data_IF_098677608641
#
_entry.id   IF_098677608641
#
_cell.length_a   1.000
_cell.length_b   1.000
_cell.length_c   1.000
_cell.angle_alpha   90.00
_cell.angle_beta   90.00
_cell.angle_gamma   90.00
#
_symmetry.space_group_name_H-M   'P 1'
#
loop_
_entity.id
_entity.type
_entity.pdbx_description
1 polymer ?
#
# COMPACT_ATOMS: atom_id res chain seq x y z
N UNK A 1 4.69 20.81 6.21
CA UNK A 1 3.52 19.81 7.04
C UNK A 1 2.25 19.15 5.36
N UNK A 2 1.96 20.12 4.76
CA UNK A 2 1.09 19.68 3.63
C UNK A 2 1.26 18.46 2.57
N UNK A 3 2.52 19.09 1.96
CA UNK A 3 3.55 18.58 0.79
C UNK A 3 3.86 16.80 1.43
N UNK A 4 3.54 16.61 2.86
CA UNK A 4 3.55 15.70 3.48
C UNK A 4 2.62 14.74 3.64
N UNK A 5 1.46 15.42 4.00
CA UNK A 5 0.17 15.10 4.13
C UNK A 5 -0.42 14.55 2.92
N UNK A 6 0.12 15.49 1.61
CA UNK A 6 -0.49 14.85 0.56
C UNK A 6 -0.29 13.75 0.11
N UNK A 7 1.37 13.62 -0.37
CA UNK A 7 2.34 12.40 -0.19
C UNK A 7 2.03 11.15 0.78
N UNK A 8 1.44 11.37 1.75
CA UNK A 8 0.68 9.85 2.32
C UNK A 8 -1.23 9.68 1.72
N UNK A 9 -1.69 10.54 2.14
CA UNK A 9 -2.99 10.79 1.74
C UNK A 9 -3.56 10.53 0.42
N UNK A 10 -2.77 10.97 -0.65
CA UNK A 10 -3.41 10.70 -1.92
C UNK A 10 -2.83 9.43 -2.70
N UNK A 11 -1.97 8.64 -2.27
CA UNK A 11 -1.52 7.11 -2.22
C UNK A 11 -2.00 6.01 -1.67
N UNK A 12 -2.53 6.21 -0.32
CA UNK A 12 -3.46 5.85 0.39
C UNK A 12 -4.85 5.51 -0.26
N UNK A 13 -5.47 6.71 -0.54
CA UNK A 13 -6.73 6.69 -1.16
C UNK A 13 -7.28 6.08 -1.98
N UNK A 14 -6.10 6.63 -3.22
CA UNK A 14 -6.15 5.60 -4.10
C UNK A 14 -5.87 4.20 -4.76
N UNK A 15 -4.56 3.92 -3.97
CA UNK A 15 -4.89 2.14 -3.28
C UNK A 15 -5.99 1.83 -2.91
N UNK A 16 -7.04 2.37 -1.76
CA UNK A 16 -8.58 2.04 -1.26
C UNK A 16 -9.34 2.26 -2.87
N UNK A 17 -9.36 3.10 -3.77
CA UNK A 17 -10.02 3.11 -4.58
C UNK A 17 -10.29 1.73 -5.68
N UNK A 18 -8.62 1.68 -5.69
CA UNK A 18 -8.06 0.51 -6.25
C UNK A 18 -8.79 -0.57 -6.31
N UNK A 19 -8.67 -1.06 -5.08
CA UNK A 19 -9.35 -2.32 -4.34
C UNK A 19 -10.19 -2.69 -4.43
N UNK A 20 -11.07 -1.28 -4.12
CA UNK A 20 -12.88 -1.17 -4.07
C UNK A 20 -13.40 -1.75 -5.23
N UNK A 21 -13.05 -0.70 -6.19
CA UNK A 21 -13.73 -1.08 -7.92
C UNK A 21 -12.74 -1.97 -8.47
N UNK A 22 -11.53 -1.86 -8.63
CA UNK A 22 -10.85 -3.12 -9.68
C UNK A 22 -10.68 -4.36 -9.13
N UNK A 23 -10.11 -4.54 -7.73
CA UNK A 23 -10.04 -6.32 -7.32
C UNK A 23 -10.85 -6.87 -7.05
N UNK A 24 -10.73 -8.19 -7.26
CA UNK A 24 -11.81 -8.97 -7.24
C UNK A 24 -12.49 -9.39 -6.08
N UNK A 25 -13.42 -9.94 -6.24
CA UNK A 25 -14.89 -9.72 -4.86
C UNK A 25 -14.69 -10.69 -3.78
N UNK A 26 -13.39 -11.60 -4.26
CA UNK A 26 -12.85 -12.72 -2.95
C UNK A 26 -12.14 -12.08 -2.08
N UNK A 27 -11.30 -10.94 -2.09
CA UNK A 27 -10.55 -10.14 -1.36
C UNK A 27 -11.64 -9.85 0.10
N UNK A 28 -11.18 -10.22 1.11
CA UNK A 28 -12.31 -10.09 2.52
C UNK A 28 -12.51 -8.74 2.88
N UNK A 29 -12.02 -7.88 2.19
CA UNK A 29 -12.47 -6.36 2.59
C UNK A 29 -13.69 -6.15 1.42
N UNK A 30 -13.82 -6.55 0.68
CA UNK A 30 -14.90 -6.37 -0.47
C UNK A 30 -16.11 -7.53 -0.32
N UNK A 31 -15.97 -8.55 0.58
CA UNK A 31 -16.97 -9.36 1.22
C UNK A 31 -17.26 -8.35 2.21
N UNK A 32 -16.54 -8.04 3.20
CA UNK A 32 -17.05 -7.14 4.60
C UNK A 32 -17.94 -6.05 3.62
N UNK A 33 -17.33 -5.51 2.89
CA UNK A 33 -18.19 -4.51 2.06
C UNK A 33 -19.52 -4.96 1.30
N UNK A 34 -19.36 -5.95 0.94
CA UNK A 34 -21.08 -6.38 0.04
C UNK A 34 -21.93 -6.90 1.45
N UNK A 35 -21.57 -7.28 2.39
CA UNK A 35 -22.24 -7.62 3.74
C UNK A 35 -23.06 -6.38 4.04
N UNK A 36 -21.89 -5.17 4.26
CA UNK A 36 -22.58 -3.68 4.76
C UNK A 36 -23.51 -2.82 3.55
N UNK A 37 -23.24 -3.40 2.70
CA UNK A 37 -23.27 -2.06 1.17
C UNK A 37 -24.38 -2.54 1.01
N UNK A 38 -25.25 -1.90 0.54
CA UNK A 38 -26.78 -1.95 -0.18
C UNK A 38 -26.86 -2.75 -1.85
N UNK A 39 -27.76 -3.26 -2.06
CA UNK A 39 -27.67 -3.92 -3.23
C UNK A 39 -27.24 -3.28 -4.81
N UNK A 40 -26.93 -2.11 -4.70
CA UNK A 40 -26.69 -1.13 -5.55
C UNK A 40 -24.75 -1.52 -5.91
N UNK A 41 -24.39 -1.44 -4.85
CA UNK A 41 -22.75 -1.58 -4.95
C UNK A 41 -22.11 -2.43 -5.74
N UNK A 42 -22.55 -3.24 -5.89
CA UNK A 42 -22.15 -3.96 -7.32
C UNK A 42 -22.90 -3.29 -8.66
N UNK A 43 -23.45 -3.07 -8.70
CA UNK A 43 -23.95 -1.81 -10.28
C UNK A 43 -22.89 -1.00 -10.34
N UNK A 44 -23.06 -0.02 -9.33
CA UNK A 44 -22.30 1.15 -9.44
C UNK A 44 -20.57 0.55 -9.73
N UNK A 45 -19.93 -0.36 -8.92
CA UNK A 45 -19.05 -1.27 -9.47
C UNK A 45 -18.62 -1.48 -10.76
N UNK A 46 -19.65 -2.07 -11.74
CA UNK A 46 -19.61 -2.64 -12.77
C UNK A 46 -19.71 -1.24 -13.76
N UNK A 47 -20.74 -0.31 -13.32
CA UNK A 47 -20.19 0.71 -14.15
C UNK A 47 -19.47 1.32 -14.52
N UNK A 48 -18.45 1.60 -13.21
CA UNK A 48 -17.40 2.26 -13.32
C UNK A 48 -15.86 1.90 -13.71
N UNK A 49 -16.10 0.35 -13.67
CA UNK A 49 -15.17 -0.72 -14.62
C UNK A 49 -15.02 -0.79 -16.63
N UNK A 50 -16.70 -0.36 -16.48
CA UNK A 50 -16.95 -0.49 -17.93
C UNK A 50 -16.32 1.38 -18.46
N UNK A 51 -16.53 2.19 -17.60
CA UNK A 51 -16.58 3.70 -18.31
C UNK A 51 -14.93 3.88 -17.83
N UNK A 52 -14.24 2.99 -17.54
CA UNK A 52 -12.94 3.40 -16.46
C UNK A 52 -12.22 2.38 -16.61
N UNK A 53 -12.23 1.90 -17.70
CA UNK A 53 -10.70 0.19 -17.92
C UNK A 53 -9.34 1.29 -17.55
N UNK A 54 -8.83 0.09 -16.08
CA UNK A 54 -7.49 0.75 -15.64
C UNK A 54 -6.74 -0.48 -16.53
N UNK A 55 -5.37 0.20 -16.59
CA UNK A 55 -4.67 -0.81 -17.15
C UNK A 55 -4.35 -1.98 -15.67
N UNK A 56 -3.92 -2.81 -16.13
CA UNK A 56 -3.82 -4.18 -15.24
C UNK A 56 -2.85 -4.14 -14.60
N UNK A 57 -1.41 -3.19 -14.67
CA UNK A 57 -0.49 -2.48 -13.86
C UNK A 57 -1.06 -1.71 -12.52
N UNK A 58 -1.61 -0.98 -12.96
CA UNK A 58 -2.80 -0.14 -12.30
C UNK A 58 -3.34 -0.89 -10.70
N UNK A 59 -3.91 -1.79 -11.60
CA UNK A 59 -4.82 -2.78 -10.63
C UNK A 59 -4.16 -3.46 -9.75
N UNK A 60 -3.09 -4.24 -10.14
CA UNK A 60 -2.10 -5.38 -9.83
C UNK A 60 -0.83 -5.05 -9.09
N UNK A 61 -0.05 -4.10 -10.03
CA UNK A 61 1.37 -4.28 -9.28
C UNK A 61 1.42 -2.41 -8.81
N UNK A 62 0.83 -2.13 -9.21
CA UNK A 62 0.85 -0.20 -9.32
C UNK A 62 0.30 -0.07 -7.01
N UNK A 63 -0.56 -0.80 -6.47
CA UNK A 63 -0.66 -0.74 -5.09
C UNK A 63 0.53 -1.24 -4.13
N UNK A 64 0.66 -2.30 -4.70
CA UNK A 64 2.19 -2.96 -3.62
C UNK A 64 3.33 -2.20 -4.00
N UNK A 65 3.76 -0.95 -4.69
CA UNK A 65 4.54 0.28 -4.63
C UNK A 65 4.16 1.14 -4.23
N UNK A 66 2.62 1.88 -3.87
CA UNK A 66 2.21 2.78 -3.03
C UNK A 66 2.27 2.23 -1.71
N UNK A 67 2.09 1.17 -1.11
CA UNK A 67 2.02 0.58 -0.09
C UNK A 67 3.25 0.68 0.31
N UNK A 68 4.53 0.57 -0.41
CA UNK A 68 5.58 0.62 0.02
C UNK A 68 6.09 2.10 0.45
N UNK A 69 5.89 2.89 -0.48
CA UNK A 69 6.11 4.11 -0.42
C UNK A 69 5.40 4.71 0.63
N UNK A 70 4.22 4.74 1.11
CA UNK A 70 3.74 5.22 2.29
C UNK A 70 4.21 4.68 3.51
N UNK A 71 4.09 3.57 3.63
CA UNK A 71 4.75 2.59 5.08
C UNK A 71 6.39 3.01 5.00
N UNK A 72 7.32 3.23 4.22
CA UNK A 72 9.24 3.30 4.38
C UNK A 72 8.12 4.69 4.46
N UNK A 73 7.88 5.78 4.07
CA UNK A 73 7.03 7.63 3.96
C UNK A 73 7.35 8.02 5.51
N UNK A 74 6.09 6.95 6.07
CA UNK A 74 5.94 6.83 7.87
C UNK A 74 6.90 6.03 8.53
N UNK A 75 7.58 5.34 8.34
CA UNK A 75 8.73 4.74 9.17
C UNK A 75 9.84 5.27 9.09
N UNK A 76 10.00 6.29 8.57
CA UNK A 76 11.36 7.00 8.42
C UNK A 76 11.48 7.69 9.91
N UNK A 77 12.38 7.56 10.44
CA UNK A 77 12.82 7.60 12.08
C UNK A 77 12.21 7.01 12.91
N UNK A 78 11.14 5.91 12.18
CA UNK A 78 10.46 4.85 13.31
C UNK A 78 11.64 3.86 14.01
N UNK A 79 11.99 3.18 14.73
CA UNK A 79 12.73 2.14 15.21
C UNK A 79 11.88 1.47 16.30
N UNK A 80 11.63 0.24 16.10
CA UNK A 80 10.94 -0.77 16.86
C UNK A 80 12.21 -2.05 17.43
N UNK A 81 12.45 -2.07 18.87
CA UNK A 81 13.39 -2.91 19.36
C UNK A 81 14.74 -3.10 18.52
N UNK A 82 15.19 -2.10 18.37
CA UNK A 82 16.64 -1.79 17.38
C UNK A 82 16.26 -1.44 16.03
N UNK A 83 15.31 -2.30 15.07
CA UNK A 83 15.31 -2.21 14.01
C UNK A 83 14.13 -1.13 13.11
N UNK A 84 14.99 -0.75 12.38
CA UNK A 84 14.73 0.76 11.55
C UNK A 84 13.01 0.28 10.32
N UNK A 85 12.03 1.13 11.52
CA UNK A 85 10.88 0.30 10.47
C UNK A 85 10.32 1.14 8.92
N UNK A 86 11.38 1.95 8.37
CA UNK A 86 11.52 2.55 7.15
C UNK A 86 11.97 1.48 5.90
N UNK A 87 12.69 0.51 6.27
CA UNK A 87 12.77 -0.77 5.76
C UNK A 87 11.73 -2.23 5.50
N UNK A 88 10.63 -2.26 6.63
CA UNK A 88 9.74 -2.96 6.68
C UNK A 88 9.01 -3.12 5.32
N UNK A 89 8.52 -2.30 4.94
CA UNK A 89 7.61 -1.63 3.44
C UNK A 89 8.71 -2.84 2.46
N UNK A 90 10.00 -2.44 2.32
CA UNK A 90 10.64 -3.14 1.50
C UNK A 90 10.86 -4.55 1.15
N UNK A 91 11.04 -4.80 3.16
CA UNK A 91 11.52 -5.85 3.28
C UNK A 91 10.33 -7.08 2.90
N UNK A 92 8.80 -6.50 3.09
CA UNK A 92 8.04 -7.26 3.24
C UNK A 92 7.18 -7.46 1.67
N UNK A 93 7.55 -6.04 0.51
CA UNK A 93 7.50 -6.21 -0.39
C UNK A 93 7.84 -7.26 -1.14
N UNK A 94 9.35 -7.03 -1.39
CA UNK A 94 10.52 -8.36 -1.82
C UNK A 94 10.37 -9.70 -1.42
N UNK A 95 9.92 -9.68 0.14
CA UNK A 95 9.92 -10.79 0.65
C UNK A 95 8.14 -11.93 0.21
N UNK A 96 7.45 -10.65 -0.17
CA UNK A 96 6.43 -11.61 -0.44
C UNK A 96 6.71 -12.10 -2.03
N UNK A 97 6.96 -11.27 -2.60
CA UNK A 97 7.38 -12.13 -4.25
C UNK A 97 8.55 -13.05 -4.11
N UNK A 98 9.33 -12.99 -3.45
CA UNK A 98 10.15 -13.89 -2.69
C UNK A 98 9.47 -15.20 -2.67
N UNK A 99 9.05 -15.33 -1.85
CA UNK A 99 7.90 -16.41 -1.24
C UNK A 99 6.90 -16.74 -2.35
N UNK A 100 6.18 -16.13 -3.45
CA UNK A 100 5.54 -16.42 -4.58
C UNK A 100 6.87 -17.34 -5.58
N UNK A 101 8.01 -16.82 -5.71
CA UNK A 101 8.92 -17.38 -6.62
C UNK A 101 9.43 -18.52 -6.26
N UNK A 102 8.92 -18.78 -4.88
CA UNK A 102 9.74 -20.72 -4.43
C UNK A 102 8.70 -21.12 -4.41
N UNK A 103 7.48 -20.95 -5.17
CA UNK A 103 6.13 -21.22 -4.34
C UNK A 103 5.29 -21.59 -2.94
N UNK A 104 6.10 -21.01 -1.80
CA UNK A 104 5.09 -20.66 -0.78
C UNK A 104 3.95 -20.38 -0.70
N UNK A 105 4.01 -19.23 -1.29
CA UNK A 105 2.25 -18.95 -1.34
C UNK A 105 1.53 -18.57 -2.40
N UNK A 106 0.19 -19.17 -2.63
CA UNK A 106 -0.27 -18.96 -3.86
C UNK A 106 -0.75 -18.01 -4.58
N UNK A 107 0.55 -16.83 -4.52
CA UNK A 107 0.93 -15.73 -5.87
C UNK A 107 1.00 -16.23 -6.62
N UNK A 108 1.32 -15.55 -8.26
CA UNK A 108 2.48 -15.98 -8.84
C UNK A 108 3.49 -14.81 -8.98
N UNK A 109 4.91 -14.85 -9.32
CA UNK A 109 5.75 -13.83 -9.36
C UNK A 109 5.61 -13.25 -10.02
N UNK A 110 5.57 -11.63 -9.97
CA UNK A 110 5.51 -11.12 -11.21
C UNK A 110 7.10 -9.67 -11.23
N UNK A 111 7.26 -9.69 -12.36
CA UNK A 111 8.46 -8.51 -12.32
C UNK A 111 8.51 -7.12 -12.08
N UNK A 112 6.51 -6.93 -12.84
CA UNK A 112 6.30 -5.45 -12.50
C UNK A 112 6.00 -5.24 -11.05
N UNK A 113 5.89 -6.11 -10.17
CA UNK A 113 5.40 -5.85 -8.62
C UNK A 113 6.50 -5.82 -8.29
N UNK A 114 7.62 -6.52 -8.48
CA UNK A 114 8.86 -5.93 -8.30
C UNK A 114 9.55 -4.77 -8.43
N UNK A 115 9.50 -4.66 -9.71
CA UNK A 115 9.83 -2.97 -10.01
C UNK A 115 8.91 -2.03 -8.95
N UNK A 116 7.46 -1.68 -9.12
CA UNK A 116 6.76 -1.26 -8.32
C UNK A 116 7.08 -0.72 -7.04
N UNK A 117 7.59 -2.16 -6.49
CA UNK A 117 8.30 -2.05 -5.14
C UNK A 117 9.36 -0.97 -4.83
N UNK A 118 10.25 -1.57 -5.57
CA UNK A 118 11.59 -0.78 -5.92
C UNK A 118 11.56 0.74 -5.99
N UNK A 119 10.36 1.10 -7.39
CA UNK A 119 10.02 2.74 -7.37
C UNK A 119 9.71 3.24 -6.42
N UNK A 120 8.57 2.59 -5.55
CA UNK A 120 7.97 2.90 -4.64
C UNK A 120 8.99 3.61 -3.13
N UNK A 121 10.11 2.94 -3.02
CA UNK A 121 11.05 2.84 -1.79
C UNK A 121 11.86 3.59 -2.09
N UNK A 122 12.41 4.19 -3.60
CA UNK A 122 12.59 4.99 -4.00
C UNK A 122 12.43 6.44 -4.15
N UNK A 123 11.11 6.44 -3.85
CA UNK A 123 10.44 7.58 -3.98
C UNK A 123 10.48 8.19 -2.74
N UNK A 124 10.42 7.34 -1.67
CA UNK A 124 10.17 7.69 -0.19
C UNK A 124 11.51 7.91 0.36
N UNK A 125 13.10 7.07 -0.14
CA UNK A 125 13.74 7.16 -0.08
C UNK A 125 14.22 9.21 -0.57
N UNK A 126 13.99 9.45 -1.55
CA UNK A 126 13.82 10.46 -1.97
C UNK A 126 13.31 12.16 -1.41
N UNK A 127 11.88 11.88 -1.20
CA UNK A 127 11.15 12.52 -0.63
C UNK A 127 11.73 12.74 0.81
N UNK A 128 12.49 11.84 1.52
CA UNK A 128 12.85 11.60 2.77
C UNK A 128 13.68 12.69 3.23
N UNK A 129 14.60 12.53 2.08
CA UNK A 129 15.85 13.41 1.62
C UNK A 129 15.57 14.31 1.62
N UNK A 130 14.28 15.19 0.78
CA UNK A 130 14.40 16.44 0.07
C UNK A 130 13.31 17.29 0.56
N UNK A 131 12.19 16.58 1.09
CA UNK A 131 10.71 17.43 1.20
C UNK A 131 10.50 17.34 2.58
N UNK A 132 11.20 16.39 3.52
CA UNK A 132 10.97 16.43 4.82
C UNK A 132 11.17 17.84 5.93
N UNK A 133 10.40 18.58 6.53
CA UNK A 133 10.18 19.43 7.28
C UNK A 133 11.64 19.34 8.08
N UNK A 134 11.89 20.19 8.42
CA UNK A 134 12.89 20.22 9.63
C UNK A 134 12.45 20.06 11.09
N UNK A 135 10.80 20.36 11.46
CA UNK A 135 10.46 19.56 12.22
C UNK A 135 10.06 18.17 12.59
N UNK A 136 9.69 17.48 11.45
CA UNK A 136 9.69 15.61 11.31
C UNK A 136 10.95 15.16 11.50
N UNK A 137 12.13 16.42 11.74
CA UNK A 137 13.93 15.55 11.92
C UNK A 137 13.61 15.52 13.51
N UNK A 138 12.62 15.91 14.66
CA UNK A 138 12.09 15.70 15.97
C UNK A 138 11.75 14.31 16.01
N UNK A 139 11.87 13.29 17.69
CA UNK A 139 11.78 12.17 17.64
C UNK A 139 10.20 12.20 17.24
N UNK A 140 9.90 11.31 16.56
CA UNK A 140 8.47 10.81 16.34
C UNK A 140 7.27 10.62 17.40
N UNK A 141 6.19 10.94 17.37
CA UNK A 141 5.14 11.07 18.14
C UNK A 141 4.73 9.49 18.41
N UNK A 142 3.53 8.98 19.29
CA UNK A 142 3.38 7.94 19.27
C UNK A 142 2.17 7.58 18.21
N UNK A 143 1.46 8.31 17.63
CA UNK A 143 0.40 8.31 16.70
C UNK A 143 0.81 7.77 15.06
N UNK A 144 2.26 8.52 15.67
CA UNK A 144 3.00 7.60 13.83
C UNK A 144 3.21 6.06 13.92
N UNK A 145 3.82 5.83 15.38
CA UNK A 145 3.89 4.19 15.25
C UNK A 145 2.04 3.31 14.90
N UNK A 146 1.26 4.03 15.58
CA UNK A 146 -0.20 3.90 15.37
C UNK A 146 -0.66 3.84 13.88
N UNK A 147 -0.33 4.45 13.22
CA UNK A 147 -0.41 4.90 11.51
C UNK A 147 0.27 4.01 10.85
N UNK A 148 1.58 3.61 11.13
CA UNK A 148 2.70 2.74 10.60
C UNK A 148 1.79 1.51 10.85
N UNK A 149 1.22 1.48 11.83
CA UNK A 149 0.95 -0.16 12.27
C UNK A 149 -0.63 -0.02 11.09
N UNK A 150 -1.24 0.78 11.72
CA UNK A 150 -2.36 0.31 10.82
C UNK A 150 -2.49 0.54 9.61
N UNK A 151 -1.65 1.18 8.87
CA UNK A 151 -1.73 1.12 7.26
C UNK A 151 -0.66 -0.18 6.91
N UNK A 152 0.22 -0.59 7.49
CA UNK A 152 0.59 -2.21 7.45
C UNK A 152 -0.07 -2.86 7.22
N UNK A 153 -0.85 -3.24 8.41
CA UNK A 153 -2.03 -4.02 8.74
C UNK A 153 -2.98 -4.14 7.40
N UNK A 154 -3.58 -3.10 6.97
CA UNK A 154 -4.13 -2.67 5.80
C UNK A 154 -3.60 -3.60 4.86
N UNK A 155 -2.33 -2.75 4.34
CA UNK A 155 -2.00 -3.45 3.14
C UNK A 155 -1.49 -4.67 3.34
N UNK A 156 -1.00 -5.48 3.95
CA UNK A 156 -1.10 -7.02 4.45
C UNK A 156 -1.88 -7.48 4.07
N UNK A 157 -3.06 -7.42 4.66
CA UNK A 157 -4.57 -7.62 4.18
C UNK A 157 -5.04 -7.70 2.93
N UNK A 158 -4.65 -6.25 2.34
CA UNK A 158 -4.79 -6.54 1.16
C UNK A 158 -4.23 -7.08 0.27
N UNK A 159 -3.11 -7.36 0.32
CA UNK A 159 -2.56 -7.93 -0.45
C UNK A 159 -2.04 -9.57 -0.72
N UNK A 160 -2.16 -9.76 1.12
CA UNK A 160 -2.25 -11.44 1.15
C UNK A 160 -3.18 -12.20 1.45
N UNK A 161 -4.41 -11.59 1.84
CA UNK A 161 -5.34 -12.16 2.15
C UNK A 161 -6.33 -12.01 0.91
N UNK A 162 -6.44 -11.40 -0.30
CA UNK A 162 -7.12 -11.14 -1.08
C UNK A 162 -6.26 -12.35 -2.35
#
# INVERSE_FOLDING_TARGET
MYRFLIALGLPVLFCGLVILFYRPENTYLNTLLLEVSTENFGQLRSWWQMELALPTFMVFSLPGGLWVFVLSLLGWRLYLAGFHLFWLGLLFGLGFEFTQLVGITDGTYDLQDLIAVLIGFGLARYCTSNWLPVEWRSKPGYWRYVAFFTIFFAAYGADVLG
#
